data_IF_739567316116
#
_entry.id   IF_739567316116
#
_cell.length_a   1.000
_cell.length_b   1.000
_cell.length_c   1.000
_cell.angle_alpha   90.00
_cell.angle_beta   90.00
_cell.angle_gamma   90.00
#
_symmetry.space_group_name_H-M   'P 1'
#
loop_
_entity.id
_entity.type
_entity.pdbx_description
1 polymer ?
#
# COMPACT_ATOMS: atom_id res chain seq x y z
N UNK A 1 -7.81 -20.15 2.95
CA UNK A 1 -9.16 -18.99 3.59
C UNK A 1 -8.60 -17.66 4.77
N UNK A 2 -8.15 -16.63 4.54
CA UNK A 2 -7.87 -15.94 5.44
C UNK A 2 -8.69 -14.62 6.16
N UNK A 3 -9.69 -14.89 6.80
CA UNK A 3 -10.32 -14.07 7.57
C UNK A 3 -10.06 -12.58 7.76
N UNK A 4 -10.21 -11.39 6.41
CA UNK A 4 -10.32 -10.19 7.54
C UNK A 4 -11.24 -9.83 8.57
N UNK A 5 -10.74 -10.03 9.71
CA UNK A 5 -11.95 -9.84 10.84
C UNK A 5 -12.40 -8.06 10.70
N UNK A 6 -13.60 -8.10 10.55
CA UNK A 6 -14.13 -6.74 10.70
C UNK A 6 -13.36 -5.56 11.33
N UNK A 7 -13.08 -5.05 10.40
CA UNK A 7 -12.29 -3.81 10.09
C UNK A 7 -12.29 -2.80 11.90
N UNK A 8 -10.84 -3.00 12.18
CA UNK A 8 -10.65 -2.23 13.76
C UNK A 8 -10.77 -0.56 13.70
N UNK A 9 -11.32 0.05 14.42
CA UNK A 9 -11.58 1.65 14.88
C UNK A 9 -10.13 1.94 13.66
N UNK A 10 -10.57 3.23 13.15
CA UNK A 10 -9.50 3.99 12.57
C UNK A 10 -8.07 4.84 13.76
N UNK A 11 -6.83 4.42 12.94
CA UNK A 11 -5.92 4.81 13.97
C UNK A 11 -5.53 6.01 13.75
N UNK A 12 -5.56 7.24 13.36
CA UNK A 12 -4.82 8.34 12.97
C UNK A 12 -4.10 9.16 13.55
N UNK A 13 -3.15 9.26 13.31
CA UNK A 13 -1.32 9.80 14.26
C UNK A 13 -1.74 11.36 13.69
N UNK A 14 -2.72 12.27 13.46
CA UNK A 14 -2.19 13.24 13.37
C UNK A 14 -1.88 14.34 14.52
N UNK A 15 -1.99 13.83 15.62
CA UNK A 15 -1.38 14.79 16.90
C UNK A 15 0.35 14.28 16.51
N UNK A 16 0.78 13.05 16.09
CA UNK A 16 2.01 13.50 15.13
C UNK A 16 2.82 13.80 14.14
N UNK A 17 1.86 13.85 13.05
CA UNK A 17 2.15 13.82 11.76
C UNK A 17 1.21 15.41 11.35
N UNK A 18 0.83 16.18 12.28
CA UNK A 18 -0.29 17.57 11.53
C UNK A 18 -1.85 17.01 11.38
N UNK A 19 -2.59 17.58 11.05
CA UNK A 19 -3.99 17.65 10.87
C UNK A 19 -4.16 17.20 9.05
N UNK A 20 -3.08 17.78 8.16
CA UNK A 20 -2.89 17.60 6.81
C UNK A 20 -1.70 15.94 6.65
N UNK A 21 -1.15 15.43 8.03
CA UNK A 21 -0.43 14.86 7.78
C UNK A 21 1.75 14.97 7.34
N UNK A 22 1.56 16.53 7.12
CA UNK A 22 2.91 16.82 6.39
C UNK A 22 3.18 17.80 7.52
N UNK A 23 2.60 17.85 8.87
CA UNK A 23 3.28 18.72 9.52
C UNK A 23 2.28 20.52 9.64
N UNK A 24 1.51 20.69 8.74
CA UNK A 24 0.43 21.39 8.79
C UNK A 24 1.83 22.76 8.10
N UNK A 25 2.61 22.53 7.33
CA UNK A 25 3.87 23.11 6.29
C UNK A 25 2.86 23.58 5.33
N UNK A 26 1.58 23.32 5.05
CA UNK A 26 0.90 23.91 3.60
C UNK A 26 1.36 24.43 2.30
N UNK A 27 2.08 22.83 1.81
CA UNK A 27 2.73 22.54 0.76
C UNK A 27 1.84 23.13 -0.48
N UNK A 28 1.92 23.12 -1.79
CA UNK A 28 0.97 23.37 -2.97
C UNK A 28 0.68 22.25 -3.44
N UNK A 29 -0.69 21.90 -3.78
CA UNK A 29 -1.20 21.11 -4.24
C UNK A 29 -0.71 20.44 -5.28
N UNK A 30 -0.92 18.96 -5.43
CA UNK A 30 0.16 18.77 -7.08
C UNK A 30 -0.43 18.84 -7.89
N UNK A 31 0.58 18.40 -9.15
CA UNK A 31 -0.15 19.42 -10.45
C UNK A 31 -0.43 17.77 -10.84
N UNK A 32 -0.86 16.67 -10.35
CA UNK A 32 -0.50 15.58 -11.18
C UNK A 32 -2.43 14.97 -10.33
N UNK A 33 -3.24 14.17 -11.01
CA UNK A 33 -4.18 13.37 -10.40
C UNK A 33 -3.45 12.06 -10.24
N UNK A 34 -4.79 11.27 -9.43
CA UNK A 34 -4.88 9.81 -9.11
C UNK A 34 -4.71 9.07 -10.23
N UNK A 35 -3.91 7.87 -10.25
CA UNK A 35 -5.32 6.76 -11.31
C UNK A 35 -6.26 6.19 -10.67
N UNK A 36 -7.04 5.99 -11.85
CA UNK A 36 -7.94 5.21 -11.50
C UNK A 36 -7.87 3.72 -10.87
N UNK A 37 -7.06 3.23 -10.97
CA UNK A 37 -6.16 1.49 -10.67
C UNK A 37 -6.36 1.95 -9.35
N UNK A 38 -6.84 0.61 -8.48
CA UNK A 38 -6.66 0.57 -7.25
C UNK A 38 -5.36 0.03 -7.13
N UNK A 39 -4.44 0.35 -5.56
CA UNK A 39 -3.31 -0.30 -5.04
C UNK A 39 -2.86 -1.61 -5.24
N UNK A 40 -3.74 -2.46 -5.18
CA UNK A 40 -3.47 -3.87 -4.99
C UNK A 40 -3.90 -4.47 -6.29
N UNK A 41 -4.94 -3.62 -7.32
CA UNK A 41 -4.77 -3.92 -8.85
C UNK A 41 -3.25 -3.70 -9.38
N UNK A 42 -2.93 -2.53 -8.81
CA UNK A 42 -1.57 -2.29 -9.75
C UNK A 42 -0.64 -3.08 -9.36
N UNK A 43 -0.23 -3.22 -8.28
CA UNK A 43 0.52 -4.39 -7.45
C UNK A 43 0.82 -5.47 -8.04
N UNK A 44 -0.53 -6.10 -8.38
CA UNK A 44 -0.93 -7.17 -8.89
C UNK A 44 -0.07 -7.42 -10.35
N UNK A 45 -0.53 -6.38 -11.24
CA UNK A 45 -0.09 -6.11 -12.33
C UNK A 45 1.03 -5.78 -12.79
N UNK A 46 1.99 -5.15 -11.46
CA UNK A 46 2.96 -4.97 -11.71
C UNK A 46 4.14 -6.49 -11.54
N UNK A 47 3.73 -7.07 -10.51
CA UNK A 47 3.94 -8.28 -10.03
C UNK A 47 4.19 -9.50 -11.52
N UNK A 48 3.36 -9.22 -11.59
CA UNK A 48 2.93 -10.33 -12.89
C UNK A 48 4.05 -9.54 -14.60
N UNK A 49 4.04 -8.51 -14.67
CA UNK A 49 4.69 -8.33 -15.56
C UNK A 49 6.24 -8.19 -15.41
N UNK A 50 6.70 -8.20 -14.14
CA UNK A 50 8.21 -8.37 -13.73
C UNK A 50 8.00 -9.36 -12.21
N UNK A 51 7.94 -10.70 -12.67
CA UNK A 51 8.55 -11.74 -11.67
C UNK A 51 9.55 -11.63 -11.43
N UNK A 52 9.73 -11.72 -10.27
CA UNK A 52 11.61 -11.80 -9.23
C UNK A 52 12.09 -10.20 -9.60
N UNK A 53 10.94 -9.38 -10.03
CA UNK A 53 12.36 -8.37 -10.36
C UNK A 53 12.09 -6.35 -8.88
N UNK A 54 10.35 -7.13 -8.84
CA UNK A 54 10.21 -5.97 -8.07
C UNK A 54 10.97 -5.94 -6.78
N UNK A 55 11.02 -5.00 -5.65
CA UNK A 55 11.20 -5.04 -4.38
C UNK A 55 9.78 -3.85 -4.19
N UNK A 56 8.95 -4.08 -3.10
CA UNK A 56 7.69 -3.64 -2.10
C UNK A 56 8.71 -3.38 -1.02
N UNK A 57 8.51 -1.67 -0.79
CA UNK A 57 8.89 -1.13 0.25
C UNK A 57 8.01 -1.03 1.09
N UNK A 58 6.42 -1.57 2.07
CA UNK A 58 5.80 -1.56 3.04
C UNK A 58 6.23 -0.40 4.20
N UNK A 59 5.71 0.94 4.57
CA UNK A 59 5.86 1.82 5.01
C UNK A 59 4.82 2.27 5.98
N UNK A 60 3.95 1.70 5.83
CA UNK A 60 2.31 1.98 6.58
C UNK A 60 1.90 0.56 6.74
N UNK A 61 0.37 0.32 7.23
CA UNK A 61 -0.41 -0.62 7.06
C UNK A 61 -0.14 -1.63 5.98
N UNK A 62 -0.49 -2.67 6.11
CA UNK A 62 -0.12 -4.00 4.90
C UNK A 62 -1.26 -3.94 4.34
N UNK A 63 -2.14 -2.64 4.27
CA UNK A 63 -3.65 -3.51 3.98
C UNK A 63 -3.61 -3.89 2.08
N UNK A 64 -2.74 -2.69 1.65
CA UNK A 64 -3.10 -3.25 0.32
C UNK A 64 -2.06 -4.03 0.01
N UNK A 65 -1.21 -4.70 0.45
CA UNK A 65 -0.49 -5.75 0.02
C UNK A 65 -1.23 -6.94 0.20
N UNK A 66 -1.94 -7.11 1.88
CA UNK A 66 -2.67 -8.38 1.66
C UNK A 66 -3.97 -8.28 1.12
N UNK A 67 -4.46 -7.52 0.46
CA UNK A 67 -5.72 -7.32 -0.77
C UNK A 67 -5.05 -8.02 -2.31
N UNK A 68 -3.83 -7.55 -2.46
CA UNK A 68 -2.85 -8.32 -3.73
C UNK A 68 -2.71 -9.49 -3.42
N UNK A 69 -2.49 -9.91 -2.56
CA UNK A 69 -1.99 -11.55 -2.06
C UNK A 69 -3.55 -12.16 -1.88
N UNK A 70 -4.92 -11.82 -1.56
CA UNK A 70 -6.05 -12.06 -2.16
C UNK A 70 -6.73 -12.41 -3.58
N UNK A 71 -6.57 -11.20 -4.27
CA UNK A 71 -6.44 -11.00 -5.70
C UNK A 71 -5.46 -11.97 -6.14
N UNK A 72 -4.29 -11.98 -6.06
CA UNK A 72 -3.47 -13.11 -6.69
C UNK A 72 -2.60 -13.75 -5.76
N UNK A 73 -3.10 -15.28 -5.16
CA UNK A 73 -2.06 -16.04 -4.58
C UNK A 73 -0.92 -15.96 -4.83
N UNK A 74 0.13 -15.84 -6.37
CA UNK A 74 1.19 -15.90 -6.81
C UNK A 74 1.65 -14.57 -6.52
N UNK A 75 0.80 -13.37 -6.50
CA UNK A 75 1.71 -11.84 -5.95
C UNK A 75 3.22 -12.07 -4.72
N UNK A 76 3.00 -12.95 -3.98
CA UNK A 76 4.15 -13.07 -3.76
C UNK A 76 5.25 -13.88 -4.04
N UNK A 77 5.09 -15.14 -4.56
CA UNK A 77 5.78 -15.55 -6.02
C UNK A 77 6.38 -14.72 -6.63
N UNK A 78 5.71 -13.46 -7.39
CA UNK A 78 6.12 -12.13 -8.27
C UNK A 78 6.87 -11.58 -7.75
N UNK A 79 7.00 -11.50 -6.27
CA UNK A 79 7.54 -10.10 -5.74
C UNK A 79 9.33 -10.73 -5.61
N UNK A 80 10.34 -9.85 -5.68
CA UNK A 80 11.28 -10.32 -5.35
C UNK A 80 11.77 -10.29 -4.11
N UNK A 81 11.82 -9.08 -2.98
CA UNK A 81 11.44 -8.66 -1.77
C UNK A 81 9.99 -7.97 -1.45
N UNK A 82 9.92 -8.12 -0.40
CA UNK A 82 8.87 -6.81 0.67
C UNK A 82 10.01 -6.88 1.56
N UNK A 83 10.39 -4.92 2.07
CA UNK A 83 11.08 -4.53 2.64
C UNK A 83 9.73 -3.84 3.78
N UNK A 84 9.95 -4.01 5.29
CA UNK A 84 8.69 -4.06 6.07
C UNK A 84 9.28 -3.08 7.38
N UNK A 85 8.68 -1.63 7.38
CA UNK A 85 8.69 -1.09 8.31
C UNK A 85 7.27 -1.17 9.69
N UNK A 86 7.73 -1.66 10.59
CA UNK A 86 6.74 -2.57 11.84
C UNK A 86 6.33 -1.71 13.02
#
# INVERSE_FOLDING_TARGET
MFLLQKGTKLRIADFVHGADGLGNQNFPPPNGKPIEESAADFLVNQAKANPGKITVVALGPLTNIALAVQMDPDFAKNIAQIVLLG
#
